data_IF_288316398746
#
_entry.id   IF_288316398746
#
_cell.length_a   1.000
_cell.length_b   1.000
_cell.length_c   1.000
_cell.angle_alpha   90.00
_cell.angle_beta   90.00
_cell.angle_gamma   90.00
#
_symmetry.space_group_name_H-M   'P 1'
#
loop_
_entity.id
_entity.type
_entity.pdbx_description
1 polymer ?
#
# COMPACT_ATOMS: atom_id res chain seq x y z
N UNK A 1 -25.52 45.71 -54.93
CA UNK A 1 -24.19 45.04 -54.25
C UNK A 1 -24.69 44.36 -53.09
N UNK A 2 -25.47 43.36 -52.48
CA UNK A 2 -25.85 43.15 -51.45
C UNK A 2 -25.03 41.82 -50.57
N UNK A 3 -24.44 41.37 -51.65
CA UNK A 3 -23.94 39.56 -51.02
C UNK A 3 -22.79 39.61 -49.84
N UNK A 4 -21.94 40.48 -49.58
CA UNK A 4 -20.99 40.35 -48.89
C UNK A 4 -21.01 39.90 -47.61
N UNK A 5 -21.93 40.39 -46.82
CA UNK A 5 -21.98 39.96 -45.42
C UNK A 5 -22.80 38.50 -44.82
N UNK A 6 -23.70 38.06 -46.21
CA UNK A 6 -24.49 37.03 -45.83
C UNK A 6 -23.08 36.09 -45.64
N UNK A 7 -21.79 36.41 -46.57
CA UNK A 7 -20.85 35.08 -46.44
C UNK A 7 -19.96 35.32 -45.04
N UNK A 8 -20.01 36.83 -44.57
CA UNK A 8 -19.16 36.27 -43.36
C UNK A 8 -19.47 36.44 -41.71
N UNK A 9 -20.88 36.48 -42.35
CA UNK A 9 -21.76 36.17 -40.64
C UNK A 9 -21.86 34.31 -41.21
N UNK A 10 -22.25 33.66 -42.07
CA UNK A 10 -21.81 32.32 -41.90
C UNK A 10 -20.54 31.26 -41.60
N UNK A 11 -19.58 32.10 -42.44
CA UNK A 11 -18.35 31.96 -41.64
C UNK A 11 -17.90 31.99 -40.25
N UNK A 12 -18.51 33.19 -39.61
CA UNK A 12 -18.24 33.42 -37.97
C UNK A 12 -19.17 32.45 -37.44
N UNK A 13 -20.63 31.73 -37.73
CA UNK A 13 -20.91 30.67 -37.54
C UNK A 13 -20.56 29.23 -37.74
N UNK A 14 -20.13 29.24 -38.32
CA UNK A 14 -19.28 27.92 -38.58
C UNK A 14 -17.80 28.02 -37.41
N UNK A 15 -17.23 29.04 -37.90
CA UNK A 15 -16.27 29.48 -36.50
C UNK A 15 -16.22 29.22 -35.14
N UNK A 16 -17.65 29.63 -35.21
CA UNK A 16 -17.95 29.72 -33.44
C UNK A 16 -18.12 28.10 -33.18
N UNK A 17 -19.08 27.17 -34.11
CA UNK A 17 -19.59 26.10 -33.77
C UNK A 17 -18.39 25.09 -33.78
N UNK A 18 -16.93 25.23 -34.36
CA UNK A 18 -15.44 24.17 -34.28
C UNK A 18 -14.93 24.97 -33.08
N UNK A 19 -15.16 26.07 -33.04
CA UNK A 19 -14.24 26.33 -31.30
C UNK A 19 -15.44 25.20 -30.07
N UNK A 20 -16.78 25.93 -30.41
CA UNK A 20 -17.77 24.90 -28.85
C UNK A 20 -17.03 23.29 -29.07
N UNK A 21 -17.57 22.81 -30.29
CA UNK A 21 -16.83 21.38 -30.58
C UNK A 21 -15.47 21.01 -30.38
N UNK A 22 -14.66 21.92 -30.43
CA UNK A 22 -13.32 21.54 -29.77
C UNK A 22 -12.99 21.88 -28.33
N UNK A 23 -13.83 22.52 -27.84
CA UNK A 23 -13.94 22.93 -26.24
C UNK A 23 -14.48 21.30 -25.08
N UNK A 24 -16.01 21.54 -26.30
CA UNK A 24 -16.39 20.25 -25.79
C UNK A 24 -15.60 18.99 -25.65
N UNK A 25 -14.86 18.76 -26.64
CA UNK A 25 -13.99 17.44 -26.67
C UNK A 25 -12.87 17.46 -25.83
N UNK A 26 -12.03 18.92 -25.52
CA UNK A 26 -11.04 18.97 -24.36
C UNK A 26 -11.47 18.90 -23.05
N UNK A 27 -12.92 19.31 -22.36
CA UNK A 27 -13.59 19.60 -21.36
C UNK A 27 -13.77 17.79 -21.26
N UNK A 28 -14.22 16.96 -22.45
CA UNK A 28 -14.53 15.27 -21.94
C UNK A 28 -13.31 14.58 -21.71
N UNK A 29 -12.06 15.22 -22.14
CA UNK A 29 -10.60 14.24 -22.00
C UNK A 29 -10.44 14.68 -20.62
N UNK A 30 -10.67 15.99 -20.08
CA UNK A 30 -10.36 16.43 -18.96
C UNK A 30 -11.19 15.91 -17.35
N UNK A 31 -12.49 15.46 -17.90
CA UNK A 31 -13.29 15.14 -17.26
C UNK A 31 -13.57 13.32 -16.89
N UNK A 32 -12.39 12.67 -17.48
CA UNK A 32 -12.63 11.67 -17.61
C UNK A 32 -12.09 10.74 -15.56
N UNK A 33 -13.03 10.27 -15.20
CA UNK A 33 -12.97 9.84 -13.65
C UNK A 33 -11.43 8.91 -14.31
N UNK A 34 -9.84 8.76 -13.35
CA UNK A 34 -9.22 7.83 -13.03
C UNK A 34 -10.07 6.66 -13.00
N UNK A 35 -10.02 5.90 -14.05
CA UNK A 35 -10.10 4.35 -13.73
C UNK A 35 -9.54 3.79 -12.62
N UNK A 36 -9.82 3.35 -11.65
CA UNK A 36 -9.56 3.17 -10.51
C UNK A 36 -8.40 2.43 -10.63
N UNK A 37 -7.16 2.19 -10.13
CA UNK A 37 -5.64 2.18 -10.34
C UNK A 37 -6.26 0.99 -8.84
N UNK A 38 -6.70 0.19 -9.38
CA UNK A 38 -6.88 -1.45 -8.49
C UNK A 38 -5.04 -1.80 -9.17
N UNK A 39 -4.12 -1.59 -8.29
CA UNK A 39 -2.95 -2.29 -8.58
C UNK A 39 -3.17 -3.64 -8.73
N UNK A 40 -1.90 -4.46 -9.58
CA UNK A 40 -1.49 -5.53 -9.24
C UNK A 40 -1.81 -6.66 -7.66
N UNK A 41 -2.76 -7.71 -7.82
CA UNK A 41 -2.69 -8.34 -6.77
C UNK A 41 -1.45 -9.39 -6.47
N UNK A 42 -0.90 -9.19 -5.18
CA UNK A 42 -0.11 -9.85 -5.02
C UNK A 42 0.03 -10.87 -3.83
N UNK A 43 -0.41 -11.82 -4.23
CA UNK A 43 -0.82 -12.93 -3.07
C UNK A 43 0.31 -13.52 -2.33
N UNK A 44 0.68 -13.19 -0.86
CA UNK A 44 1.86 -13.85 0.18
C UNK A 44 1.33 -15.00 0.25
N UNK A 45 0.11 -15.74 1.09
CA UNK A 45 -0.54 -16.24 1.59
C UNK A 45 -1.70 -16.48 1.93
N UNK A 46 -2.95 -17.98 1.24
CA UNK A 46 -4.27 -17.77 1.45
C UNK A 46 -4.83 -16.71 0.98
N UNK A 47 -6.15 -16.10 1.63
CA UNK A 47 -7.07 -15.48 0.91
C UNK A 47 -7.02 -14.38 1.11
N UNK A 48 -6.02 -14.05 2.03
CA UNK A 48 -6.33 -12.73 2.76
C UNK A 48 -4.48 -12.26 2.68
N UNK A 49 -3.65 -12.87 2.84
CA UNK A 49 -2.26 -12.08 2.93
C UNK A 49 -1.63 -11.78 1.66
N UNK A 50 -1.65 -10.05 1.50
CA UNK A 50 -1.00 -9.43 0.52
C UNK A 50 -1.47 -8.27 -0.01
N UNK A 51 -0.81 -7.69 -0.68
CA UNK A 51 -1.40 -6.04 -1.58
C UNK A 51 -2.23 -6.58 -2.75
N UNK A 52 -3.28 -5.52 -2.48
CA UNK A 52 -4.50 -5.77 -3.07
C UNK A 52 -5.21 -7.42 -3.55
N UNK A 53 -4.48 -8.18 -2.49
CA UNK A 53 -5.18 -9.61 -2.42
C UNK A 53 -6.24 -9.25 -1.12
N UNK A 54 -6.96 -10.30 -0.69
CA UNK A 54 -8.44 -9.97 0.28
C UNK A 54 -9.86 -10.73 0.03
N UNK A 55 -9.73 -11.68 -0.27
CA UNK A 55 -11.39 -12.53 -0.18
C UNK A 55 -11.52 -13.88 -0.53
N UNK A 56 -12.51 -14.18 0.23
CA UNK A 56 -12.92 -16.39 0.29
C UNK A 56 -12.61 -16.39 1.70
N UNK A 57 -13.08 -17.62 2.04
CA UNK A 57 -12.94 -18.29 3.07
C UNK A 57 -12.21 -18.33 3.78
N UNK A 58 -11.61 -18.05 5.30
CA UNK A 58 -10.26 -18.03 6.11
C UNK A 58 -9.78 -19.54 5.98
N UNK A 59 -8.03 -19.81 5.36
CA UNK A 59 -7.80 -20.83 5.27
C UNK A 59 -7.09 -21.55 6.29
N UNK A 60 -6.01 -20.84 7.40
CA UNK A 60 -5.64 -21.12 8.74
C UNK A 60 -5.28 -19.88 9.36
N UNK A 61 -4.69 -19.90 10.45
CA UNK A 61 -4.25 -18.71 11.34
C UNK A 61 -3.80 -17.80 10.80
N UNK A 62 -2.67 -17.98 9.76
CA UNK A 62 -2.13 -16.48 9.18
C UNK A 62 -3.35 -15.79 8.71
N UNK A 63 -3.53 -16.59 7.92
CA UNK A 63 -4.98 -16.17 6.86
C UNK A 63 -5.99 -15.01 7.57
N UNK A 64 -6.27 -15.63 8.77
CA UNK A 64 -7.67 -15.81 9.62
C UNK A 64 -6.60 -13.82 10.34
N UNK A 65 -5.49 -13.70 10.66
CA UNK A 65 -4.50 -12.78 11.25
C UNK A 65 -4.72 -11.54 9.51
N UNK A 66 -4.06 -11.81 8.89
CA UNK A 66 -4.32 -10.92 7.76
C UNK A 66 -5.98 -10.64 7.23
N UNK A 67 -6.94 -11.26 7.33
CA UNK A 67 -8.12 -10.71 7.34
C UNK A 67 -8.39 -9.83 8.20
N UNK A 68 -8.13 -9.69 9.68
CA UNK A 68 -8.32 -9.18 10.42
C UNK A 68 -7.94 -7.97 10.25
N UNK A 69 -6.50 -7.89 9.46
CA UNK A 69 -5.83 -6.26 9.17
C UNK A 69 -6.38 -5.96 8.03
N UNK A 70 -6.73 -6.64 7.14
CA UNK A 70 -7.44 -5.89 5.92
C UNK A 70 -8.57 -5.39 6.53
N UNK A 71 -9.58 -5.85 7.22
CA UNK A 71 -10.62 -5.43 8.07
C UNK A 71 -10.44 -3.95 8.84
N UNK A 72 -9.66 -3.88 9.45
CA UNK A 72 -8.94 -3.39 9.87
C UNK A 72 -8.81 -2.68 9.10
N UNK A 73 -7.72 -2.06 8.00
CA UNK A 73 -7.82 -1.16 6.98
C UNK A 73 -8.96 -0.35 6.38
N UNK A 74 -9.61 -1.54 6.21
CA UNK A 74 -10.84 -0.77 5.70
C UNK A 74 -11.60 0.09 6.45
N UNK A 75 -11.26 0.00 7.85
CA UNK A 75 -12.36 0.52 8.65
C UNK A 75 -11.70 1.86 9.03
N UNK A 76 -10.33 1.86 9.66
CA UNK A 76 -9.48 2.79 10.07
C UNK A 76 -8.68 3.74 8.79
N UNK A 77 -8.66 3.01 7.70
CA UNK A 77 -8.22 3.66 6.68
C UNK A 77 -6.83 2.92 6.06
N UNK A 78 -6.75 3.62 4.68
CA UNK A 78 -5.03 2.71 4.07
C UNK A 78 -4.23 3.24 5.10
N UNK A 79 -2.80 2.75 5.03
CA UNK A 79 -1.68 2.89 5.93
C UNK A 79 -1.74 3.72 7.14
N UNK A 80 -2.81 2.84 8.32
CA UNK A 80 -2.97 3.27 9.72
C UNK A 80 -1.91 2.49 9.98
N UNK A 81 -1.06 3.19 11.15
CA UNK A 81 0.08 2.40 11.70
C UNK A 81 -0.80 1.56 12.98
N UNK A 82 -2.01 1.48 13.33
CA UNK A 82 -2.60 1.01 14.65
C UNK A 82 -3.15 -0.06 14.10
N UNK A 83 -3.49 -0.29 12.59
CA UNK A 83 -4.07 -1.65 12.16
C UNK A 83 -2.33 -2.59 12.29
N UNK A 84 -1.33 -1.73 11.65
CA UNK A 84 -0.16 -2.68 11.41
C UNK A 84 0.43 -2.98 12.70
N UNK A 85 0.39 -2.60 13.68
CA UNK A 85 0.34 -2.16 15.28
C UNK A 85 0.04 -3.76 15.92
N UNK A 86 -1.36 -3.43 15.87
CA UNK A 86 -2.68 -4.54 16.16
C UNK A 86 -2.05 -5.95 15.51
N UNK A 87 -2.12 -6.18 13.90
CA UNK A 87 -1.74 -6.90 13.34
C UNK A 87 0.19 -7.73 14.15
N UNK A 88 1.02 -6.90 14.18
CA UNK A 88 2.18 -7.01 14.81
C UNK A 88 2.21 -8.03 15.81
N UNK A 89 1.24 -6.99 16.58
CA UNK A 89 0.96 -7.55 17.99
C UNK A 89 0.27 -8.90 18.24
N UNK A 90 -0.28 -9.10 17.35
CA UNK A 90 -1.06 -10.48 17.11
C UNK A 90 -0.38 -11.81 16.49
N UNK A 91 0.59 -11.78 15.86
CA UNK A 91 1.43 -12.67 15.13
C UNK A 91 3.06 -13.01 15.91
N UNK A 92 2.61 -12.18 16.98
CA UNK A 92 4.11 -12.71 18.03
C UNK A 92 3.46 -13.08 19.03
N UNK A 93 2.02 -12.77 19.37
CA UNK A 93 1.55 -13.77 20.18
C UNK A 93 0.64 -15.06 20.27
N UNK A 94 0.74 -15.47 18.91
CA UNK A 94 0.32 -16.69 18.17
C UNK A 94 1.29 -17.45 18.41
N UNK A 95 0.38 -18.63 18.71
CA UNK A 95 1.49 -20.13 19.08
C UNK A 95 0.76 -20.88 17.55
N UNK A 96 1.72 -20.97 16.98
CA UNK A 96 1.80 -21.66 15.52
C UNK A 96 2.23 -23.15 15.23
N UNK A 97 0.78 -23.08 14.45
CA UNK A 97 0.77 -25.34 14.85
C UNK A 97 1.89 -25.62 13.79
N UNK A 98 2.94 -25.09 13.10
CA UNK A 98 3.90 -25.69 12.85
C UNK A 98 4.90 -24.51 12.19
N UNK A 99 6.38 -25.29 11.88
CA UNK A 99 7.49 -24.12 11.76
C UNK A 99 7.21 -23.32 10.42
N UNK A 100 6.43 -23.93 9.46
CA UNK A 100 6.61 -23.67 8.09
C UNK A 100 5.32 -22.31 8.03
N UNK A 101 4.31 -22.43 8.72
CA UNK A 101 3.73 -21.66 9.17
C UNK A 101 4.05 -20.39 10.06
N UNK A 102 4.75 -20.76 11.12
CA UNK A 102 5.41 -19.39 12.15
C UNK A 102 6.17 -18.89 11.11
N UNK A 103 7.85 -19.69 10.03
CA UNK A 103 7.85 -18.84 9.72
C UNK A 103 7.54 -18.11 8.40
N UNK A 104 6.37 -18.36 7.66
CA UNK A 104 5.74 -17.61 6.95
C UNK A 104 4.86 -16.01 7.25
N UNK A 105 4.31 -16.39 9.07
CA UNK A 105 3.99 -15.48 9.77
C UNK A 105 5.00 -14.46 10.19
N UNK A 106 6.33 -14.84 10.39
CA UNK A 106 7.71 -13.73 10.49
C UNK A 106 8.01 -13.16 9.43
N UNK A 107 7.86 -13.54 7.86
CA UNK A 107 8.08 -12.61 6.85
C UNK A 107 7.22 -12.06 6.79
N UNK A 108 5.91 -12.37 7.19
CA UNK A 108 4.67 -10.58 7.05
C UNK A 108 5.28 -10.06 8.43
N UNK A 109 5.36 -10.43 9.27
CA UNK A 109 5.49 -9.43 10.29
C UNK A 109 6.67 -8.74 9.94
N UNK A 110 7.71 -8.91 9.51
CA UNK A 110 8.82 -8.26 9.39
C UNK A 110 8.30 -7.37 8.10
N UNK A 111 7.84 -7.81 7.12
CA UNK A 111 7.77 -6.79 6.31
C UNK A 111 6.38 -5.25 6.55
N UNK A 112 5.29 -6.06 7.22
CA UNK A 112 4.94 -5.04 7.81
C UNK A 112 5.36 -3.95 8.72
N UNK A 113 6.25 -4.44 9.48
CA UNK A 113 7.27 -3.53 10.60
C UNK A 113 8.04 -2.18 9.90
N UNK A 114 8.52 -3.15 8.71
CA UNK A 114 9.39 -2.08 7.25
C UNK A 114 8.34 -0.98 6.65
N UNK A 115 6.61 -1.58 6.53
CA UNK A 115 6.05 -1.07 5.47
C UNK A 115 5.66 0.49 6.04
N UNK A 116 6.21 1.40 5.61
CA UNK A 116 5.33 3.14 5.66
C UNK A 116 4.40 3.08 6.28
N UNK A 117 3.62 3.81 7.13
CA UNK A 117 2.31 3.85 7.47
C UNK A 117 2.51 6.27 7.83
N UNK A 118 1.49 6.46 8.39
CA UNK A 118 0.73 7.62 8.13
C UNK A 118 1.31 8.60 9.00
N UNK A 119 1.46 7.88 10.32
CA UNK A 119 1.77 8.28 11.77
C UNK A 119 3.28 8.02 11.47
N UNK A 120 4.06 9.09 11.65
CA UNK A 120 5.70 8.76 11.78
C UNK A 120 6.03 8.42 13.40
N UNK A 121 5.49 8.60 14.00
CA UNK A 121 5.92 8.22 15.33
C UNK A 121 5.64 6.35 15.55
N UNK A 122 3.84 5.92 15.12
CA UNK A 122 3.55 4.93 14.73
C UNK A 122 4.49 3.71 14.02
N UNK A 123 5.23 4.58 12.90
CA UNK A 123 6.53 3.66 11.98
C UNK A 123 7.07 3.70 12.60
N UNK A 124 8.02 4.30 13.38
CA UNK A 124 8.96 4.21 14.16
C UNK A 124 9.11 2.98 15.42
N UNK A 125 7.69 3.03 16.11
CA UNK A 125 7.33 2.19 16.78
C UNK A 125 7.39 0.99 16.63
N UNK A 126 6.74 0.35 15.05
CA UNK A 126 6.99 -0.52 14.37
C UNK A 126 8.26 -1.17 14.00
N UNK A 127 8.91 -0.69 13.76
CA UNK A 127 10.23 -0.64 13.20
C UNK A 127 11.14 -1.22 14.52
N UNK A 128 11.15 -0.28 15.95
CA UNK A 128 11.25 -0.30 17.46
C UNK A 128 11.20 -1.85 17.52
N UNK A 129 10.11 -2.03 17.31
CA UNK A 129 9.53 -3.31 17.70
C UNK A 129 10.16 -4.75 17.60
N UNK A 130 10.18 -4.27 15.83
CA UNK A 130 10.95 -5.63 14.95
C UNK A 130 12.08 -5.66 15.46
N UNK A 131 13.04 -4.44 15.64
CA UNK A 131 14.89 -4.10 15.86
C UNK A 131 14.57 -4.67 17.32
N UNK A 132 13.71 -4.83 18.19
CA UNK A 132 13.71 -5.29 19.83
C UNK A 132 13.57 -7.02 19.05
N UNK A 133 12.84 -7.76 18.79
CA UNK A 133 12.62 -9.14 18.08
C UNK A 133 13.86 -9.78 17.89
N UNK A 134 14.43 -9.08 16.70
CA UNK A 134 15.77 -9.57 15.77
C UNK A 134 17.11 -10.03 17.06
N UNK A 135 16.95 -8.24 17.69
CA UNK A 135 18.16 -8.72 18.86
C UNK A 135 17.97 -9.82 19.89
N UNK A 136 16.20 -10.10 20.35
CA UNK A 136 16.26 -11.24 21.02
C UNK A 136 16.36 -12.22 20.35
N UNK A 137 16.03 -12.54 19.02
CA UNK A 137 16.38 -13.78 18.22
C UNK A 137 17.72 -13.73 18.47
N UNK A 138 18.73 -12.74 18.03
CA UNK A 138 20.29 -12.92 17.80
C UNK A 138 20.61 -13.55 19.27
N UNK A 139 19.98 -12.85 20.46
CA UNK A 139 20.45 -13.58 21.53
C UNK A 139 20.19 -14.85 22.39
N UNK A 140 19.06 -15.55 21.57
CA UNK A 140 18.73 -16.94 21.87
C UNK A 140 19.22 -17.69 20.57
N UNK A 141 20.09 -17.05 19.79
CA UNK A 141 20.63 -18.14 19.19
C UNK A 141 20.32 -19.06 17.92
N UNK A 142 18.85 -17.74 17.63
CA UNK A 142 17.96 -18.15 16.10
C UNK A 142 18.43 -17.47 14.92
N UNK A 143 18.85 -16.33 15.07
CA UNK A 143 19.92 -15.61 13.80
C UNK A 143 21.17 -15.34 14.21
N UNK A 144 22.17 -15.41 13.18
CA UNK A 144 23.09 -14.93 13.62
C UNK A 144 23.18 -13.50 13.37
N UNK A 145 24.35 -13.12 14.51
CA UNK A 145 24.56 -11.52 14.91
C UNK A 145 24.96 -10.68 13.86
N UNK A 146 24.85 -11.24 12.61
CA UNK A 146 25.09 -10.47 10.93
C UNK A 146 23.58 -10.37 10.39
N UNK A 147 22.83 -11.36 11.00
CA UNK A 147 21.27 -10.75 10.43
C UNK A 147 20.41 -9.35 11.05
N UNK A 148 21.13 -8.98 12.17
CA UNK A 148 20.35 -7.77 12.52
C UNK A 148 21.27 -6.07 11.64
N UNK A 149 22.81 -6.66 11.79
CA UNK A 149 23.52 -5.38 11.19
C UNK A 149 22.53 -5.46 9.30
N UNK A 150 22.62 -6.60 8.82
CA UNK A 150 22.20 -6.50 7.63
C UNK A 150 20.75 -5.96 7.57
N UNK A 151 20.21 -6.06 8.15
CA UNK A 151 18.69 -5.15 8.41
C UNK A 151 18.52 -4.03 8.32
N UNK A 152 19.02 -3.56 10.13
CA UNK A 152 19.50 -1.82 10.57
C UNK A 152 20.12 -1.26 9.49
N UNK A 153 21.35 -2.10 8.74
CA UNK A 153 22.32 -1.63 7.25
C UNK A 153 21.18 -0.80 6.62
N UNK A 154 20.59 -2.21 6.22
CA UNK A 154 19.34 -1.28 4.96
C UNK A 154 18.62 -0.17 5.65
N UNK A 155 18.00 -0.38 6.61
CA UNK A 155 17.18 1.01 7.45
C UNK A 155 18.02 2.46 7.66
N UNK A 156 18.89 2.01 8.06
CA UNK A 156 19.90 3.30 7.69
C UNK A 156 20.10 3.83 6.41
N UNK A 157 20.81 2.94 5.63
CA UNK A 157 20.97 3.30 4.45
C UNK A 157 19.53 4.70 3.68
N UNK A 158 18.45 3.81 3.85
CA UNK A 158 17.20 4.62 3.14
C UNK A 158 17.40 5.63 3.91
N UNK A 159 17.36 5.90 5.35
CA UNK A 159 17.11 7.11 6.43
C UNK A 159 18.26 8.04 5.99
N UNK A 160 19.57 7.85 5.59
CA UNK A 160 20.36 8.68 4.91
C UNK A 160 19.98 9.19 3.50
N UNK A 161 19.37 8.33 2.34
CA UNK A 161 18.91 8.54 0.87
C UNK A 161 17.26 9.42 1.58
N UNK A 162 16.84 9.49 2.45
CA UNK A 162 15.47 10.25 2.56
C UNK A 162 15.53 11.59 3.18
N UNK A 163 16.85 11.91 3.46
CA UNK A 163 17.44 13.22 4.71
C UNK A 163 18.20 14.07 3.45
N UNK A 164 17.73 14.30 2.07
CA UNK A 164 17.97 15.07 1.41
C UNK A 164 16.88 16.17 0.27
#
# INVERSE_FOLDING_TARGET
>A
MPGRKTLDDRARVAQDRTMLKRLALLIALVAAPPALAQGMAFPVHGNWCGPNHGAGPVLDLLDAACMRHDMCVVQAGPLDCGCDLAFMGELRAQGWPNLVLAAKARAVYEIIALAPCTDPDGHRLKVNLAASDWARDVALGVEPPWAVLDRLGGLFVEGMARGH
#
